data_IF_766288516919
#
_entry.id   IF_766288516919
#
_cell.length_a   1.000
_cell.length_b   1.000
_cell.length_c   1.000
_cell.angle_alpha   90.00
_cell.angle_beta   90.00
_cell.angle_gamma   90.00
#
_symmetry.space_group_name_H-M   'P 1'
#
loop_
_entity.id
_entity.type
_entity.pdbx_description
1 polymer ?
#
# COMPACT_ATOMS: atom_id res chain seq x y z
N UNK A 1 -15.05 4.21 -4.69
CA UNK A 1 -13.80 3.26 -5.37
C UNK A 1 -14.22 2.29 -6.16
N UNK A 2 -13.71 1.80 -7.36
CA UNK A 2 -14.30 1.05 -8.30
C UNK A 2 -13.12 -0.43 -8.07
N UNK A 3 -13.04 -1.80 -7.92
CA UNK A 3 -12.87 -3.24 -7.62
C UNK A 3 -12.00 -3.18 -8.90
N UNK A 4 -10.81 -3.70 -9.25
CA UNK A 4 -10.01 -3.44 -10.88
C UNK A 4 -10.35 -5.28 -11.26
N UNK A 5 -11.49 -5.74 -11.90
CA UNK A 5 -11.26 -7.01 -12.08
C UNK A 5 -10.94 -7.73 -13.95
N UNK A 6 -11.22 -6.80 -14.49
CA UNK A 6 -10.89 -6.85 -15.80
C UNK A 6 -9.77 -6.19 -17.11
N UNK A 7 -8.60 -5.87 -15.98
CA UNK A 7 -7.55 -5.51 -16.67
C UNK A 7 -6.51 -6.73 -17.71
N UNK A 8 -6.66 -6.49 -18.55
CA UNK A 8 -5.83 -6.63 -19.77
C UNK A 8 -4.58 -7.32 -19.60
N UNK A 9 -3.54 -7.66 -19.66
CA UNK A 9 -2.11 -8.16 -19.95
C UNK A 9 -1.66 -6.38 -19.79
N UNK A 10 -1.86 -5.46 -21.20
CA UNK A 10 -1.12 -4.57 -21.34
C UNK A 10 -1.55 -3.42 -20.62
N UNK A 11 -2.92 -3.26 -19.88
CA UNK A 11 -3.38 -2.85 -18.65
C UNK A 11 -2.48 -2.93 -17.43
N UNK A 12 -2.48 -3.83 -16.93
CA UNK A 12 -1.68 -4.67 -15.80
C UNK A 12 -0.38 -3.60 -16.15
N UNK A 13 0.57 -3.86 -17.39
CA UNK A 13 1.73 -3.40 -17.23
C UNK A 13 2.10 -2.01 -17.30
N UNK A 14 0.76 -1.15 -18.03
CA UNK A 14 0.98 0.06 -17.73
C UNK A 14 1.10 0.82 -16.84
N UNK A 15 -0.72 -0.12 -15.53
CA UNK A 15 -0.82 0.49 -14.71
C UNK A 15 0.19 0.39 -13.43
N UNK A 16 0.62 -0.90 -13.55
CA UNK A 16 2.03 -1.55 -12.15
C UNK A 16 2.83 -0.21 -12.57
N UNK A 17 3.84 -0.19 -13.80
CA UNK A 17 4.71 0.75 -13.93
C UNK A 17 4.27 2.02 -13.27
N UNK A 18 3.31 2.57 -13.76
CA UNK A 18 3.12 4.14 -13.42
C UNK A 18 2.87 4.09 -11.69
N UNK A 19 2.47 3.40 -11.51
CA UNK A 19 1.93 2.93 -9.58
C UNK A 19 3.90 3.15 -9.14
N UNK A 20 4.67 2.11 -9.89
CA UNK A 20 5.99 1.92 -9.65
C UNK A 20 6.84 3.24 -9.90
N UNK A 21 6.67 4.06 -10.75
CA UNK A 21 7.38 5.49 -11.05
C UNK A 21 6.73 6.47 -9.95
N UNK A 22 5.15 6.33 -9.32
CA UNK A 22 4.93 6.99 -8.47
C UNK A 22 5.31 6.94 -6.94
N UNK A 23 5.74 5.56 -6.90
CA UNK A 23 6.29 5.38 -5.33
C UNK A 23 8.05 5.40 -5.70
N UNK A 24 8.67 5.79 -6.52
CA UNK A 24 10.13 5.71 -7.08
C UNK A 24 10.34 7.22 -6.69
N UNK A 25 9.04 8.25 -6.91
CA UNK A 25 9.21 9.29 -6.90
C UNK A 25 9.38 9.87 -5.63
N UNK A 26 8.71 9.36 -4.51
CA UNK A 26 8.46 9.36 -3.06
C UNK A 26 10.08 9.53 -2.56
N UNK A 27 10.14 10.10 -1.19
CA UNK A 27 11.20 9.87 -0.48
C UNK A 27 10.92 8.78 0.60
N UNK A 28 12.02 8.70 0.61
CA UNK A 28 12.15 7.25 2.33
C UNK A 28 12.83 6.10 1.60
N UNK A 29 12.14 5.23 1.79
CA UNK A 29 13.08 3.77 1.26
C UNK A 29 13.22 4.18 -0.04
N UNK A 30 12.96 4.95 -1.06
CA UNK A 30 12.88 5.10 -2.60
C UNK A 30 14.47 5.42 -2.45
N UNK A 31 15.05 6.40 -1.74
CA UNK A 31 16.04 6.96 -1.29
C UNK A 31 17.58 5.92 -1.65
N UNK A 32 17.24 4.43 -1.16
CA UNK A 32 18.21 3.49 -0.80
C UNK A 32 18.22 2.01 -1.37
N UNK A 33 16.91 2.33 -2.59
CA UNK A 33 16.67 1.12 -3.71
C UNK A 33 16.79 1.85 -5.37
N UNK A 34 17.78 1.16 -5.51
CA UNK A 34 17.49 1.89 -7.37
C UNK A 34 16.39 2.10 -7.98
N UNK A 35 16.47 3.14 -8.43
CA UNK A 35 14.95 3.52 -9.07
C UNK A 35 14.48 2.20 -10.36
N UNK A 36 15.02 1.73 -11.17
CA UNK A 36 14.63 0.29 -11.67
C UNK A 36 13.80 -0.39 -11.02
N UNK A 37 15.10 -0.93 -10.09
CA UNK A 37 14.35 -2.27 -8.74
C UNK A 37 12.85 -1.86 -8.31
N UNK A 38 13.44 -1.14 -7.69
CA UNK A 38 11.61 -0.17 -7.01
C UNK A 38 10.70 -0.09 -7.92
N UNK A 39 10.43 0.47 -9.15
CA UNK A 39 9.90 0.54 -10.16
C UNK A 39 9.61 -0.74 -10.42
N UNK A 40 10.23 -1.98 -10.40
CA UNK A 40 9.66 -3.28 -10.79
C UNK A 40 9.10 -4.15 -10.05
N UNK A 41 9.62 -3.54 -8.77
CA UNK A 41 8.99 -4.44 -6.97
C UNK A 41 7.40 -3.73 -7.23
N UNK A 42 7.26 -2.94 -7.30
CA UNK A 42 5.88 -2.38 -7.43
C UNK A 42 5.00 -3.10 -8.33
N UNK A 43 5.38 -3.07 -9.76
CA UNK A 43 5.15 -3.43 -10.93
C UNK A 43 4.31 -5.15 -10.35
N UNK A 44 5.54 -5.93 -9.88
CA UNK A 44 4.85 -7.34 -9.14
C UNK A 44 4.39 -7.38 -8.15
N UNK A 45 4.05 -6.35 -7.26
CA UNK A 45 3.17 -6.36 -5.85
C UNK A 45 1.71 -5.78 -6.34
N UNK A 46 1.70 -4.97 -7.58
CA UNK A 46 0.46 -4.35 -8.10
C UNK A 46 -0.05 -5.27 -8.71
N UNK A 47 0.64 -6.11 -9.73
CA UNK A 47 0.06 -7.39 -10.49
C UNK A 47 -0.99 -8.85 -9.40
N UNK A 48 -0.06 -8.85 -8.12
CA UNK A 48 0.16 -9.67 -6.64
C UNK A 48 -1.47 -9.02 -6.44
N UNK A 49 -1.87 -7.61 -6.19
CA UNK A 49 -3.05 -7.06 -5.20
C UNK A 49 -4.11 -7.65 -6.27
N UNK A 50 -3.68 -7.00 -7.62
CA UNK A 50 -4.49 -7.54 -8.61
C UNK A 50 -5.22 -8.95 -9.04
N UNK A 51 -4.09 -10.20 -8.76
CA UNK A 51 -4.57 -11.36 -9.16
C UNK A 51 -5.24 -11.74 -7.65
N UNK A 52 -5.33 -10.88 -6.24
CA UNK A 52 -5.67 -11.28 -4.84
C UNK A 52 -7.08 -10.70 -5.15
N UNK A 53 -7.57 -9.97 -5.98
CA UNK A 53 -8.74 -9.27 -6.40
C UNK A 53 -9.09 -8.26 -4.89
N UNK A 54 -7.42 -8.06 -4.43
CA UNK A 54 -7.52 -6.61 -3.81
C UNK A 54 -7.46 -4.96 -4.09
N UNK A 55 -7.39 -4.88 -5.56
CA UNK A 55 -7.01 -3.07 -5.88
C UNK A 55 -7.68 -2.78 -6.23
N UNK A 56 -7.85 -1.70 -6.03
CA UNK A 56 -8.92 -0.91 -6.20
C UNK A 56 -8.62 0.84 -6.65
N UNK A 57 -9.27 1.73 -7.52
CA UNK A 57 -8.89 2.25 -8.26
C UNK A 57 -10.25 3.69 -7.96
N UNK A 58 -10.14 5.01 -7.81
CA UNK A 58 -10.58 6.06 -7.43
C UNK A 58 -12.00 6.08 -8.50
N UNK A 59 -12.16 5.93 -9.86
CA UNK A 59 -12.55 6.12 -11.08
C UNK A 59 -11.95 5.01 -12.36
N UNK A 60 -12.57 5.44 -13.50
CA UNK A 60 -12.63 4.88 -14.45
C UNK A 60 -11.29 5.43 -15.22
N UNK A 61 -10.78 6.79 -15.00
CA UNK A 61 -9.40 7.52 -15.17
C UNK A 61 -8.39 7.08 -14.48
N UNK A 62 -8.70 6.34 -12.96
CA UNK A 62 -7.07 5.61 -12.88
C UNK A 62 -6.34 6.69 -12.01
N UNK A 63 -6.85 7.74 -11.54
CA UNK A 63 -6.35 8.58 -10.56
C UNK A 63 -5.87 7.98 -9.54
N UNK A 64 -6.17 7.30 -8.68
CA UNK A 64 -5.23 6.68 -7.26
C UNK A 64 -5.54 5.50 -7.47
N UNK A 65 -4.79 4.65 -6.85
CA UNK A 65 -4.90 3.25 -6.16
C UNK A 65 -4.80 2.79 -4.89
N UNK A 66 -5.45 1.76 -4.50
CA UNK A 66 -5.17 1.24 -3.25
C UNK A 66 -5.24 -0.36 -3.32
N UNK A 67 -4.45 -0.89 -2.34
CA UNK A 67 -4.62 -2.03 -1.85
C UNK A 67 -4.94 -2.28 -0.35
N UNK A 68 -5.98 -3.02 -0.08
CA UNK A 68 -6.10 -3.56 1.00
C UNK A 68 -6.38 -5.02 1.50
N UNK A 69 -6.48 -5.53 2.68
CA UNK A 69 -7.23 -6.41 3.19
C UNK A 69 -7.69 -6.39 4.96
N UNK A 70 -8.33 -7.26 5.25
CA UNK A 70 -8.66 -7.67 6.57
C UNK A 70 -7.92 -8.88 7.25
N UNK A 71 -7.55 -8.93 8.34
CA UNK A 71 -6.83 -9.62 9.42
C UNK A 71 -7.06 -11.18 8.80
N UNK A 72 -8.48 -11.67 8.64
CA UNK A 72 -8.32 -12.98 8.01
C UNK A 72 -8.57 -13.34 6.68
N UNK A 73 -8.28 -12.03 5.36
CA UNK A 73 -7.67 -12.34 4.44
C UNK A 73 -7.00 -13.34 3.74
N UNK A 74 -7.00 -14.50 3.22
CA UNK A 74 -6.30 -15.57 2.76
C UNK A 74 -5.89 -15.67 1.51
N UNK A 75 -4.15 -15.29 1.81
CA UNK A 75 -3.80 -15.05 0.06
C UNK A 75 -3.63 -16.41 -0.05
N UNK A 76 -4.28 -16.74 -1.52
CA UNK A 76 -3.99 -17.52 -2.25
C UNK A 76 -2.34 -18.00 -2.48
N UNK A 77 -2.03 -19.14 -2.39
CA UNK A 77 -0.80 -19.59 -2.81
C UNK A 77 -0.47 -19.47 -4.20
N UNK A 78 -0.96 -19.57 -5.39
CA UNK A 78 -0.96 -19.23 -6.70
C UNK A 78 -0.34 -17.53 -6.81
N UNK A 79 -1.21 -17.03 -6.58
CA UNK A 79 -0.50 -15.56 -6.87
C UNK A 79 0.78 -14.81 -6.04
N UNK A 80 0.72 -15.61 -4.54
CA UNK A 80 1.62 -15.22 -3.55
C UNK A 80 3.36 -16.28 -4.10
N UNK A 81 3.12 -17.02 -4.86
CA UNK A 81 4.60 -18.30 -5.77
C UNK A 81 4.55 -16.94 -6.87
N UNK A 82 3.91 -16.82 -7.92
CA UNK A 82 4.26 -16.01 -8.80
C UNK A 82 4.93 -15.08 -8.16
N UNK A 83 4.26 -13.91 -7.15
CA UNK A 83 4.66 -12.83 -6.77
C UNK A 83 5.88 -13.21 -6.75
N UNK A 84 6.05 -14.10 -5.23
CA UNK A 84 7.82 -14.28 -4.92
C UNK A 84 9.38 -14.69 -6.19
N UNK A 85 8.10 -15.91 -7.03
CA UNK A 85 9.37 -16.37 -8.26
C UNK A 85 9.73 -14.86 -8.71
N UNK A 86 8.62 -14.08 -9.71
CA UNK A 86 9.15 -13.07 -10.04
C UNK A 86 10.35 -11.82 -9.11
N UNK A 87 9.94 -11.75 -8.08
CA UNK A 87 10.90 -10.68 -7.42
C UNK A 87 12.37 -12.00 -6.90
N UNK A 88 12.20 -12.76 -6.77
CA UNK A 88 13.79 -13.12 -6.80
C UNK A 88 14.50 -13.85 -7.80
N UNK A 89 13.72 -13.57 -9.20
CA UNK A 89 14.09 -13.61 -10.93
C UNK A 89 14.65 -12.15 -11.33
N UNK A 90 13.99 -11.25 -10.77
CA UNK A 90 14.14 -10.15 -11.56
C UNK A 90 14.63 -8.90 -10.97
N UNK A 91 14.68 -9.18 -9.26
CA UNK A 91 14.98 -8.73 -8.25
C UNK A 91 16.65 -8.43 -7.44
N UNK A 92 17.41 -7.92 -7.06
CA UNK A 92 18.42 -7.94 -6.39
C UNK A 92 17.64 -8.62 -4.81
N UNK A 93 18.46 -9.51 -4.08
CA UNK A 93 17.80 -10.20 -3.05
C UNK A 93 18.35 -8.90 -2.12
N UNK A 94 19.52 -8.13 -1.73
CA UNK A 94 19.38 -7.38 -1.15
C UNK A 94 18.71 -6.31 -1.14
N UNK A 95 18.22 -5.82 -2.30
CA UNK A 95 16.77 -4.24 -2.39
C UNK A 95 15.22 -5.43 -2.14
N UNK A 96 15.10 -6.79 -2.05
CA UNK A 96 13.77 -7.00 -1.89
C UNK A 96 14.21 -7.04 -0.29
N UNK A 97 15.13 -7.05 0.54
CA UNK A 97 15.12 -7.43 1.98
C UNK A 97 14.94 -5.99 2.55
N UNK A 98 15.30 -4.78 1.62
CA UNK A 98 14.96 -3.39 2.56
C UNK A 98 14.08 -3.21 2.19
N UNK A 99 12.90 -3.65 1.44
CA UNK A 99 11.56 -2.84 1.35
C UNK A 99 10.58 -3.66 1.99
N UNK A 100 10.94 -4.57 3.15
CA UNK A 100 9.71 -5.51 3.85
C UNK A 100 9.83 -5.15 4.78
N UNK A 101 8.98 -4.27 5.32
CA UNK A 101 8.72 -4.34 6.66
C UNK A 101 7.16 -3.90 7.13
N UNK A 102 6.23 -4.54 8.32
CA UNK A 102 4.94 -4.50 8.10
C UNK A 102 4.86 -4.48 9.68
N UNK A 103 5.24 -3.37 10.21
CA UNK A 103 5.30 -2.77 11.51
C UNK A 103 3.66 -3.16 13.00
N UNK A 104 2.84 -3.03 11.61
CA UNK A 104 1.13 -3.28 12.09
C UNK A 104 0.95 -4.83 12.29
N UNK A 105 1.62 -5.08 11.87
CA UNK A 105 1.19 -7.06 12.37
C UNK A 105 1.66 -7.07 13.95
N UNK A 106 2.56 -7.14 13.96
CA UNK A 106 2.97 -6.87 15.28
C UNK A 106 2.49 -5.91 16.59
N UNK A 107 2.24 -4.83 16.18
CA UNK A 107 1.44 -3.97 17.39
C UNK A 107 -0.29 -4.32 17.27
N UNK A 108 -1.05 -4.86 16.18
CA UNK A 108 -2.21 -4.87 16.32
C UNK A 108 -2.41 -6.24 16.44
N UNK A 109 -1.52 -7.09 16.38
CA UNK A 109 -1.49 -8.75 16.84
C UNK A 109 -3.31 -9.32 17.36
N UNK A 110 -3.00 -8.35 18.75
CA UNK A 110 -4.15 -8.83 19.36
C UNK A 110 -5.59 -7.95 19.23
N UNK A 111 -5.59 -7.60 18.12
CA UNK A 111 -6.95 -6.71 17.98
C UNK A 111 -8.10 -8.23 17.55
N UNK A 112 -9.10 -8.09 17.67
CA UNK A 112 -10.06 -9.29 16.97
C UNK A 112 -9.99 -8.80 15.30
N UNK A 113 -10.16 -7.59 14.95
CA UNK A 113 -9.96 -7.23 14.01
C UNK A 113 -9.24 -6.53 13.15
N UNK A 114 -9.26 -5.65 12.06
CA UNK A 114 -8.54 -4.78 11.47
C UNK A 114 -8.56 -4.73 10.03
N UNK A 115 -8.72 -3.56 9.78
CA UNK A 115 -8.45 -3.22 7.67
C UNK A 115 -6.94 -2.50 7.89
N UNK A 116 -6.06 -3.60 6.73
CA UNK A 116 -4.49 -3.31 6.48
C UNK A 116 -4.53 -2.69 5.01
N UNK A 117 -3.72 -1.48 5.19
CA UNK A 117 -3.84 -0.71 4.29
C UNK A 117 -2.35 -1.40 3.55
N UNK A 118 -1.97 -1.76 3.03
CA UNK A 118 -0.83 -1.84 2.11
C UNK A 118 -0.51 -1.01 0.80
N UNK A 119 -0.97 -0.69 -0.12
CA UNK A 119 -0.72 0.46 -0.78
C UNK A 119 -1.76 1.48 -1.11
N UNK A 120 -1.58 2.92 -1.07
CA UNK A 120 -1.71 3.89 -1.25
C UNK A 120 -0.88 4.88 -2.08
N UNK A 121 -1.78 4.80 -3.63
CA UNK A 121 -0.94 5.81 -4.83
C UNK A 121 -2.01 7.13 -5.37
N UNK A 122 -1.32 7.76 -5.43
CA UNK A 122 -2.32 8.85 -6.36
C UNK A 122 -1.33 8.97 -7.41
N UNK A 123 -1.76 9.30 -8.80
CA UNK A 123 -0.39 9.25 -9.83
C UNK A 123 -0.23 10.57 -9.83
N UNK A 124 1.33 10.98 -10.61
CA UNK A 124 1.47 12.16 -10.06
C UNK A 124 0.77 13.39 -10.76
N UNK A 125 0.29 13.19 -11.98
CA UNK A 125 -0.57 14.06 -12.44
C UNK A 125 -1.95 14.44 -11.67
N UNK A 126 -2.12 13.68 -10.77
CA UNK A 126 -3.27 14.00 -9.55
C UNK A 126 -3.11 14.10 -8.22
N UNK A 127 -1.84 14.28 -7.74
CA UNK A 127 -1.72 15.04 -6.71
C UNK A 127 -2.01 15.91 -6.54
N UNK A 128 -2.24 16.92 -5.04
CA UNK A 128 -2.62 17.91 -4.89
C UNK A 128 -3.71 17.76 -4.83
N UNK A 129 -4.66 17.38 -5.58
CA UNK A 129 -6.33 17.39 -5.88
C UNK A 129 -7.12 16.82 -4.49
N UNK A 130 -6.96 16.11 -3.99
CA UNK A 130 -7.49 15.75 -2.87
C UNK A 130 -7.61 14.08 -3.04
N UNK A 131 -6.87 13.14 -4.07
CA UNK A 131 -7.49 12.15 -4.43
C UNK A 131 -7.18 11.41 -3.36
N UNK A 132 -5.87 11.30 -2.42
CA UNK A 132 -5.61 10.41 -1.20
C UNK A 132 -6.71 10.41 -0.30
N UNK A 133 -7.38 11.18 -0.31
CA UNK A 133 -8.61 11.28 1.13
C UNK A 133 -9.62 10.31 0.34
N UNK A 134 -9.91 10.28 -1.14
CA UNK A 134 -10.93 9.56 -2.02
C UNK A 134 -10.22 8.14 -1.38
N UNK A 135 -9.09 8.20 -2.03
CA UNK A 135 -8.90 6.23 -1.79
C UNK A 135 -9.07 5.87 -0.76
N UNK A 136 -8.88 7.02 0.59
CA UNK A 136 -8.88 5.85 2.50
C UNK A 136 -10.76 5.61 2.51
N UNK A 137 -11.24 6.69 1.81
CA UNK A 137 -12.88 6.69 1.59
C UNK A 137 -13.15 5.21 2.04
N UNK A 138 -12.76 4.35 1.20
CA UNK A 138 -13.15 3.10 0.94
C UNK A 138 -13.16 2.05 2.46
N UNK A 139 -11.61 1.72 3.04
CA UNK A 139 -11.07 1.10 3.59
C UNK A 139 -11.22 2.04 4.92
N UNK A 140 -11.49 3.06 5.33
CA UNK A 140 -12.10 3.59 6.29
C UNK A 140 -13.29 3.79 6.79
N UNK A 141 -14.79 3.52 5.07
CA UNK A 141 -15.96 2.99 5.50
C UNK A 141 -15.54 1.18 6.27
N UNK A 142 -15.43 0.54 5.45
CA UNK A 142 -15.04 -1.00 5.84
C UNK A 142 -14.72 -0.86 7.24
N UNK A 143 -13.71 -0.06 7.92
CA UNK A 143 -13.42 -0.24 8.97
C UNK A 143 -14.17 0.16 10.46
N UNK A 144 -14.91 1.26 9.74
CA UNK A 144 -16.39 1.82 10.92
C UNK A 144 -17.46 0.87 10.78
N UNK A 145 -17.95 0.33 9.66
CA UNK A 145 -19.03 -0.55 9.65
C UNK A 145 -18.55 -1.53 10.44
N UNK A 146 -17.42 -2.38 10.36
CA UNK A 146 -16.27 -3.21 11.62
C UNK A 146 -16.44 -3.24 12.73
N UNK A 147 -16.31 -1.88 13.19
CA UNK A 147 -15.43 -1.47 14.38
C UNK A 147 -14.18 -1.49 15.05
N UNK A 148 -13.36 -1.60 13.77
CA UNK A 148 -12.13 -2.07 14.17
C UNK A 148 -11.33 -0.72 13.46
N UNK A 149 -10.16 -0.94 13.99
CA UNK A 149 -8.81 -0.14 13.57
C UNK A 149 -8.65 -0.50 11.77
N UNK A 150 -8.76 0.94 10.98
CA UNK A 150 -7.71 0.91 9.62
C UNK A 150 -6.27 1.02 9.76
N UNK A 151 -5.40 0.05 9.62
CA UNK A 151 -3.96 0.60 9.76
C UNK A 151 -3.00 0.59 8.57
N UNK A 152 -2.34 1.47 8.37
CA UNK A 152 -1.23 1.37 7.41
C UNK A 152 0.12 1.96 8.20
N UNK A 153 1.67 1.08 7.57
CA UNK A 153 2.65 1.78 7.73
C UNK A 153 3.38 2.57 6.64
N UNK A 154 3.97 3.37 6.86
CA UNK A 154 4.55 4.37 5.86
C UNK A 154 6.43 4.84 6.49
N UNK A 155 6.98 5.23 5.43
CA UNK A 155 8.35 5.32 6.29
C UNK A 155 8.95 7.10 5.22
N UNK A 156 7.59 7.80 5.23
CA UNK A 156 7.92 9.27 4.82
C UNK A 156 7.07 10.02 5.73
N UNK A 157 7.50 10.90 6.48
CA UNK A 157 6.96 11.97 7.22
C UNK A 157 6.26 12.89 6.59
N UNK A 158 6.24 12.99 5.37
CA UNK A 158 5.33 14.33 4.51
C UNK A 158 3.78 13.47 4.19
N UNK A 159 4.27 12.15 4.45
CA UNK A 159 3.11 11.34 3.97
C UNK A 159 2.27 11.08 5.35
N UNK A 160 2.71 11.03 6.33
CA UNK A 160 2.55 11.38 8.09
C UNK A 160 1.13 12.05 8.40
N UNK A 161 2.12 13.63 7.73
CA UNK A 161 0.55 14.95 7.83
C UNK A 161 -0.17 15.09 6.78
N UNK A 162 -0.13 14.19 5.65
CA UNK A 162 -0.99 13.98 4.90
C UNK A 162 -2.12 12.73 5.26
N UNK A 163 -1.82 11.90 6.20
CA UNK A 163 -2.92 10.96 6.66
C UNK A 163 -3.00 11.05 8.16
N UNK A 164 -2.52 12.06 8.31
CA UNK A 164 -3.56 12.72 10.00
C UNK A 164 -4.45 13.65 9.32
N UNK A 165 -4.03 15.08 8.25
CA UNK A 165 -5.10 15.23 7.59
C UNK A 165 -6.29 14.66 7.02
N UNK A 166 -6.41 13.22 6.60
CA UNK A 166 -7.19 12.16 6.09
C UNK A 166 -8.02 11.50 7.38
N UNK A 167 -7.34 12.26 8.81
CA UNK A 167 -8.44 11.36 10.03
C UNK A 167 -7.60 10.43 10.61
N UNK A 168 -6.49 9.82 9.99
CA UNK A 168 -5.23 8.88 10.44
C UNK A 168 -4.67 9.35 12.20
N UNK A 169 -4.18 8.78 12.77
CA UNK A 169 -3.15 9.03 14.02
C UNK A 169 -1.92 8.20 13.81
N UNK A 170 -0.61 8.67 13.84
CA UNK A 170 0.51 7.92 14.55
C UNK A 170 0.38 7.46 15.65
N UNK A 171 0.36 6.02 15.80
CA UNK A 171 0.55 5.33 16.81
C UNK A 171 1.29 4.47 16.90
N UNK A 172 2.80 4.73 16.42
CA UNK A 172 4.15 3.91 16.27
C UNK A 172 4.89 3.86 15.66
N UNK A 173 6.46 4.19 15.78
CA UNK A 173 7.51 4.67 14.89
C UNK A 173 8.50 3.98 15.58
N UNK A 174 9.28 3.80 14.53
CA UNK A 174 10.56 2.35 14.33
C UNK A 174 11.88 2.98 13.76
N UNK A 175 12.92 2.81 14.14
CA UNK A 175 13.89 3.07 13.13
C UNK A 175 14.25 1.44 12.78
N UNK A 176 14.57 1.52 11.60
CA UNK A 176 15.12 0.99 10.42
C UNK A 176 16.73 1.25 10.03
N UNK A 177 17.02 0.49 9.73
CA UNK A 177 18.53 0.37 8.57
C UNK A 177 18.44 1.68 7.80
N UNK A 178 19.50 2.06 7.69
CA UNK A 178 19.31 3.13 6.69
C UNK A 178 19.01 4.72 7.06
N UNK A 179 19.05 5.12 8.64
CA UNK A 179 18.19 5.84 9.47
C UNK A 179 17.13 5.93 8.22
N UNK A 180 16.29 4.92 7.92
CA UNK A 180 15.32 5.10 8.02
C UNK A 180 14.09 4.85 8.97
N UNK A 181 12.67 5.83 9.08
CA UNK A 181 11.74 5.38 10.15
C UNK A 181 10.88 5.34 9.60
N UNK A 182 10.10 4.04 9.89
CA UNK A 182 8.67 3.36 9.38
C UNK A 182 7.84 3.97 10.97
N UNK A 183 6.80 4.70 10.36
CA UNK A 183 5.76 5.29 10.78
C UNK A 183 4.47 4.35 11.07
N UNK A 184 3.59 3.74 12.19
CA UNK A 184 2.45 3.20 11.69
C UNK A 184 1.36 4.51 11.71
N UNK A 185 0.50 4.18 11.17
CA UNK A 185 -0.94 4.82 11.22
C UNK A 185 -1.91 4.48 11.49
N UNK A 186 -3.14 4.84 12.44
CA UNK A 186 -4.13 4.03 12.60
C UNK A 186 -5.85 4.92 12.12
N UNK A 187 -6.45 4.66 11.52
CA UNK A 187 -7.62 5.07 11.73
C UNK A 187 -9.06 4.67 12.71
N UNK A 188 -9.18 4.98 13.89
CA UNK A 188 -9.93 4.53 15.02
C UNK A 188 -11.45 5.18 14.68
N UNK A 189 -12.35 4.15 13.91
CA UNK A 189 -13.52 4.53 14.07
C UNK A 189 -14.19 4.65 15.45
N UNK A 190 -14.88 5.97 15.81
CA UNK A 190 -15.26 6.34 17.10
C UNK A 190 -16.88 5.60 16.75
N UNK A 191 -16.61 4.66 18.16
CA UNK A 191 -17.75 3.93 18.42
C UNK A 191 -19.32 4.57 18.56
N UNK A 192 -19.87 4.14 17.58
CA UNK A 192 -21.04 4.60 17.24
C UNK A 192 -22.35 3.98 18.93
#
# INVERSE_FOLDING_TARGET
>A
MIKIENWSTEDIEKYSRLIGEAFAASPGIAETIPHDDLVKSFEIITEFYYRMGTLYTTSEKYEGFLAYWDKNTRQPLGPALHMIRRMLREIPLLNIATGSSEQYKKLYRKEKDYIAVSMVVVLQAYQGQGFMKKVLELPFAEAAKRGCPCILDTDNIQKVVKYEHCGMTKTAEKKMAHDITLYTMAYLPTSA
#
